data_IF_053505087758
#
_entry.id   IF_053505087758
#
_cell.length_a   1.000
_cell.length_b   1.000
_cell.length_c   1.000
_cell.angle_alpha   90.00
_cell.angle_beta   90.00
_cell.angle_gamma   90.00
#
_symmetry.space_group_name_H-M   'P 1'
#
loop_
_entity.id
_entity.type
_entity.pdbx_description
1 polymer ?
#
# COMPACT_ATOMS: atom_id res chain seq x y z
N UNK A 1 38.58 0.94 -8.87
CA UNK A 1 39.40 -0.05 -7.97
C UNK A 1 38.76 -0.49 -7.19
N UNK A 2 37.49 0.23 -6.44
CA UNK A 2 37.17 -0.35 -5.36
C UNK A 2 36.10 -1.61 -5.64
N UNK A 3 35.17 -1.62 -7.27
CA UNK A 3 34.93 -2.73 -7.93
C UNK A 3 35.39 -3.71 -8.10
N UNK A 4 36.54 -3.82 -7.99
CA UNK A 4 37.67 -4.86 -8.32
C UNK A 4 37.54 -6.09 -7.15
N UNK A 5 37.84 -4.91 -5.95
CA UNK A 5 38.32 -5.57 -4.70
C UNK A 5 37.01 -6.48 -4.18
N UNK A 6 35.80 -5.45 -4.24
CA UNK A 6 34.41 -6.64 -3.53
C UNK A 6 34.33 -7.32 -4.81
N UNK A 7 34.46 -7.27 -5.96
CA UNK A 7 34.48 -8.50 -6.74
C UNK A 7 35.45 -9.71 -6.44
N UNK A 8 36.84 -9.86 -6.00
CA UNK A 8 37.74 -10.41 -5.44
C UNK A 8 36.81 -11.35 -4.04
N UNK A 9 36.21 -10.60 -3.28
CA UNK A 9 36.22 -10.62 -2.03
C UNK A 9 34.83 -11.42 -2.27
N UNK A 10 33.41 -10.79 -3.01
CA UNK A 10 32.57 -11.96 -3.69
C UNK A 10 32.57 -13.34 -3.82
N UNK A 11 33.66 -13.59 -5.31
CA UNK A 11 34.31 -14.57 -5.45
C UNK A 11 34.59 -15.17 -4.65
N UNK A 12 35.59 -15.16 -3.53
CA UNK A 12 35.99 -15.79 -2.83
C UNK A 12 35.11 -16.42 -1.37
N UNK A 13 34.27 -15.38 -1.30
CA UNK A 13 32.86 -15.76 -0.77
C UNK A 13 32.14 -17.28 -1.34
N UNK A 14 31.70 -16.92 -2.35
CA UNK A 14 31.20 -17.53 -3.40
C UNK A 14 31.77 -18.99 -3.64
N UNK A 15 32.99 -19.09 -4.08
CA UNK A 15 34.07 -20.53 -4.31
C UNK A 15 33.87 -21.31 -2.68
N UNK A 16 34.30 -20.37 -1.90
CA UNK A 16 34.31 -21.47 -0.41
C UNK A 16 33.21 -21.93 0.16
N UNK A 17 31.88 -21.00 -0.11
CA UNK A 17 30.37 -21.16 0.70
C UNK A 17 29.45 -21.58 -0.44
N UNK A 18 30.25 -21.88 -1.79
CA UNK A 18 29.33 -22.31 -2.76
C UNK A 18 27.83 -22.72 -2.25
N UNK A 19 28.41 -24.44 -1.82
CA UNK A 19 26.53 -25.40 -1.67
C UNK A 19 25.87 -24.66 -0.79
N UNK A 20 26.18 -23.78 0.58
CA UNK A 20 25.34 -23.29 1.26
C UNK A 20 24.73 -22.10 0.47
N UNK A 21 25.44 -21.16 -0.22
CA UNK A 21 24.98 -20.26 -1.11
C UNK A 21 24.04 -20.91 -1.77
N UNK A 22 24.58 -21.81 -2.49
CA UNK A 22 22.94 -22.50 -3.41
C UNK A 22 22.32 -22.73 -3.06
N UNK A 23 22.58 -23.30 -1.94
CA UNK A 23 21.15 -24.03 -1.12
C UNK A 23 20.11 -22.73 -0.31
N UNK A 24 20.85 -21.68 0.46
CA UNK A 24 20.27 -20.31 0.22
C UNK A 24 19.67 -19.63 -0.67
N UNK A 25 20.07 -19.36 -2.18
CA UNK A 25 19.37 -19.37 -3.49
C UNK A 25 18.52 -19.95 -3.66
N UNK A 26 18.34 -21.60 -3.49
CA UNK A 26 17.90 -22.42 -3.80
C UNK A 26 16.48 -22.59 -3.28
N UNK A 27 16.62 -22.34 -1.79
CA UNK A 27 15.58 -22.17 -0.82
C UNK A 27 15.19 -20.97 -0.35
N UNK A 28 15.52 -19.87 -0.97
CA UNK A 28 15.22 -17.89 -0.65
C UNK A 28 13.85 -18.37 -1.08
N UNK A 29 13.11 -17.93 0.61
CA UNK A 29 11.74 -17.63 0.95
C UNK A 29 11.31 -16.78 -0.25
N UNK A 30 10.37 -16.83 -0.78
CA UNK A 30 9.70 -15.70 -1.77
C UNK A 30 9.37 -14.44 -1.01
N UNK A 31 10.31 -13.82 -0.90
CA UNK A 31 10.43 -12.27 -0.26
C UNK A 31 9.35 -11.46 -0.98
N UNK A 32 8.40 -12.01 -1.71
CA UNK A 32 7.26 -11.07 -1.91
C UNK A 32 5.88 -11.47 -0.63
N UNK A 33 6.15 -12.70 -0.60
CA UNK A 33 4.97 -13.45 0.21
C UNK A 33 5.19 -12.83 1.74
N UNK A 34 6.93 -12.92 2.30
CA UNK A 34 7.50 -12.69 3.70
C UNK A 34 6.99 -11.15 3.70
N UNK A 35 7.25 -10.19 2.70
CA UNK A 35 7.04 -8.63 2.70
C UNK A 35 5.11 -8.37 2.84
N UNK A 36 4.47 -9.44 1.98
CA UNK A 36 2.97 -9.52 2.34
C UNK A 36 2.36 -9.73 3.71
N UNK A 37 2.89 -11.00 4.16
CA UNK A 37 2.44 -11.44 5.67
C UNK A 37 3.01 -10.11 6.64
N UNK A 38 4.38 -9.47 6.52
CA UNK A 38 4.63 -8.67 7.15
C UNK A 38 4.08 -7.03 7.53
N UNK A 39 3.55 -7.15 5.88
CA UNK A 39 2.18 -5.91 5.72
C UNK A 39 1.23 -6.25 6.65
N UNK A 40 0.47 -7.17 6.97
CA UNK A 40 -0.44 -7.70 6.95
C UNK A 40 -0.60 -7.81 8.98
N UNK A 41 0.80 -8.50 8.91
CA UNK A 41 1.07 -8.33 10.75
C UNK A 41 0.72 -6.71 10.89
N UNK A 42 1.65 -5.59 10.46
CA UNK A 42 1.96 -4.15 10.87
C UNK A 42 0.29 -3.53 11.10
N UNK A 43 -0.58 -4.04 10.11
CA UNK A 43 -1.68 -3.21 9.63
C UNK A 43 -2.73 -3.85 11.21
N UNK A 44 -2.30 -5.37 11.20
CA UNK A 44 -3.09 -5.59 12.22
C UNK A 44 -2.81 -5.28 13.90
N UNK A 45 -1.65 -5.04 14.12
CA UNK A 45 -1.21 -4.20 14.96
C UNK A 45 -1.44 -3.32 15.63
N UNK A 46 -2.25 -2.61 14.56
CA UNK A 46 -3.64 -0.98 15.16
C UNK A 46 -4.83 -1.42 14.62
N UNK A 47 -5.41 -1.32 16.40
CA UNK A 47 -6.42 -1.50 16.45
C UNK A 47 -7.77 -1.02 15.96
N UNK A 48 -7.16 0.30 15.26
CA UNK A 48 -8.42 1.55 14.19
C UNK A 48 -8.14 1.26 12.92
N UNK A 49 -7.57 -0.13 12.19
CA UNK A 49 -7.23 -0.37 11.00
C UNK A 49 -8.26 -1.86 10.65
N UNK A 50 -9.35 -1.59 9.94
CA UNK A 50 -9.63 -3.26 9.65
C UNK A 50 -8.95 -3.60 7.83
N UNK A 51 -7.91 -4.93 8.33
CA UNK A 51 -7.52 -5.50 6.67
C UNK A 51 -8.81 -5.78 5.97
N UNK A 52 -9.06 -5.59 4.85
CA UNK A 52 -9.73 -5.94 3.74
C UNK A 52 -9.09 -7.36 2.32
N UNK A 53 -9.28 -7.20 1.66
CA UNK A 53 -8.97 -8.37 0.18
C UNK A 53 -7.57 -8.06 0.28
N UNK A 54 -6.95 -8.99 0.51
CA UNK A 54 -5.42 -9.01 0.14
C UNK A 54 -4.82 -9.95 -0.56
N UNK A 55 -3.96 -10.17 -1.59
CA UNK A 55 -3.02 -10.90 -2.21
C UNK A 55 -1.98 -10.89 -2.26
N UNK A 56 -1.41 -11.92 -2.83
CA UNK A 56 0.16 -11.89 -2.78
C UNK A 56 1.10 -10.76 -3.25
N UNK A 57 0.38 -9.65 -3.79
CA UNK A 57 0.79 -8.23 -4.69
C UNK A 57 0.37 -7.57 -3.92
N UNK A 58 -0.58 -7.23 -3.32
CA UNK A 58 -1.08 -6.53 -2.36
C UNK A 58 -1.95 -6.62 -1.06
N UNK A 59 -1.85 -5.27 -0.21
CA UNK A 59 -2.33 -5.30 0.79
C UNK A 59 -3.35 -4.41 1.11
N UNK A 60 -4.73 -4.66 1.52
CA UNK A 60 -5.73 -3.51 1.23
C UNK A 60 -6.01 -3.54 3.18
N UNK A 61 -6.55 -2.09 3.52
CA UNK A 61 -7.63 -1.77 4.59
C UNK A 61 -7.60 -0.79 4.41
N UNK A 62 -8.70 -0.40 5.49
CA UNK A 62 -9.36 0.82 5.72
C UNK A 62 -9.38 1.58 7.47
N UNK A 63 -8.73 2.29 8.13
CA UNK A 63 -9.09 3.31 8.44
C UNK A 63 -10.68 3.10 9.26
N UNK A 64 -10.96 2.62 10.66
CA UNK A 64 -12.66 2.54 10.77
C UNK A 64 -13.22 3.86 10.59
N UNK A 65 -12.86 5.47 10.93
CA UNK A 65 -13.32 6.28 10.39
C UNK A 65 -13.39 6.77 9.43
N UNK A 66 -12.85 6.22 8.60
CA UNK A 66 -12.64 6.02 6.94
C UNK A 66 -13.92 4.85 6.25
N UNK A 67 -14.51 4.20 6.90
CA UNK A 67 -15.00 3.16 6.46
C UNK A 67 -17.07 3.60 7.06
N UNK A 68 -17.33 4.66 6.23
CA UNK A 68 -18.68 5.14 6.49
C UNK A 68 -19.70 4.99 5.00
N UNK A 69 -18.51 5.18 3.64
CA UNK A 69 -19.07 5.18 2.71
C UNK A 69 -19.86 3.93 2.56
N UNK A 70 -21.55 3.87 1.61
CA UNK A 70 -22.17 2.51 1.96
C UNK A 70 -21.40 1.61 0.89
N UNK A 71 -21.53 0.44 1.18
CA UNK A 71 -20.95 -0.74 0.90
C UNK A 71 -21.75 -1.20 -0.25
N UNK A 72 -21.71 -0.39 -1.64
CA UNK A 72 -21.78 -0.82 -3.32
C UNK A 72 -20.83 -0.86 -4.02
N UNK A 73 -19.64 -0.92 -3.38
CA UNK A 73 -18.23 -1.59 -4.61
C UNK A 73 -19.04 -3.28 -5.50
N UNK A 74 -18.17 -2.95 -6.29
CA UNK A 74 -18.75 -4.13 -7.76
C UNK A 74 -17.48 -4.61 -8.28
N UNK A 75 -17.29 -6.17 -7.70
CA UNK A 75 -16.36 -6.51 -8.54
C UNK A 75 -14.87 -6.87 -8.37
N UNK A 76 -14.47 -5.98 -7.31
CA UNK A 76 -13.08 -5.37 -6.90
C UNK A 76 -12.75 -5.97 -5.39
N UNK A 77 -13.80 -5.93 -4.24
CA UNK A 77 -13.81 -6.89 -3.01
C UNK A 77 -14.67 -7.31 -2.80
N UNK A 78 -14.83 -8.81 -1.59
CA UNK A 78 -15.94 -9.24 -0.78
C UNK A 78 -17.08 -8.15 -0.19
N UNK A 79 -15.99 -7.27 0.41
CA UNK A 79 -16.25 -6.50 1.64
C UNK A 79 -17.39 -5.49 0.90
N UNK A 80 -17.79 -4.82 -0.38
CA UNK A 80 -18.08 -4.28 -0.85
C UNK A 80 -18.06 -2.73 -0.70
N UNK A 81 -17.18 -2.82 0.17
CA UNK A 81 -15.88 -1.28 0.27
C UNK A 81 -16.07 -0.86 -1.12
N UNK A 82 -15.58 1.03 -1.03
CA UNK A 82 -15.36 1.48 -2.38
C UNK A 82 -13.88 2.32 -2.28
N UNK A 83 -13.88 2.48 -1.15
CA UNK A 83 -12.73 3.39 -1.09
C UNK A 83 -11.83 2.74 -0.09
N UNK A 84 -10.37 2.30 -0.11
CA UNK A 84 -9.64 1.53 0.58
C UNK A 84 -7.90 1.74 0.29
N UNK A 85 -7.26 2.23 1.46
CA UNK A 85 -5.72 2.23 1.20
C UNK A 85 -5.17 0.86 0.53
N UNK A 86 -4.37 0.74 -0.03
CA UNK A 86 -3.80 -0.30 -0.99
C UNK A 86 -2.20 0.10 -1.07
N UNK A 87 -1.65 -0.97 -0.16
CA UNK A 87 0.06 -0.87 -0.29
C UNK A 87 0.25 -2.33 -1.33
N UNK A 88 0.43 -1.42 -2.75
CA UNK A 88 0.70 -2.75 -3.53
C UNK A 88 2.41 -2.91 -3.19
N UNK A 89 2.92 -4.89 -3.27
CA UNK A 89 3.65 -5.29 -3.06
C UNK A 89 4.09 -5.66 -4.66
N UNK A 90 4.84 -5.42 -5.76
CA UNK A 90 5.11 -5.54 -7.03
C UNK A 90 6.31 -5.02 -7.52
N UNK A 91 6.71 -5.95 -8.56
CA UNK A 91 8.21 -5.31 -8.82
C UNK A 91 9.22 -5.03 -7.87
N UNK A 92 9.15 -5.75 -6.93
CA UNK A 92 10.50 -5.42 -5.65
C UNK A 92 10.04 -4.45 -4.96
N UNK A 93 9.24 -3.34 -4.99
CA UNK A 93 9.07 -1.89 -4.65
C UNK A 93 7.43 -2.16 -3.48
N UNK A 94 7.39 -1.49 -2.65
CA UNK A 94 6.32 -1.30 -1.77
C UNK A 94 5.84 0.16 -2.43
N UNK A 95 4.32 0.31 -2.48
CA UNK A 95 3.51 1.61 -2.84
C UNK A 95 1.99 1.72 -2.38
N UNK A 96 2.03 2.72 -1.54
CA UNK A 96 0.81 3.01 -1.29
C UNK A 96 -0.17 3.93 -1.69
N UNK A 97 -1.35 3.97 -1.93
CA UNK A 97 -2.54 4.41 -2.40
C UNK A 97 -3.75 4.43 -1.63
N UNK A 98 -4.32 5.37 -1.44
CA UNK A 98 -5.97 5.42 -1.54
C UNK A 98 -6.87 5.45 -2.98
N UNK A 99 -7.48 4.64 -2.93
CA UNK A 99 -8.01 4.40 -3.83
C UNK A 99 -9.49 4.04 -3.91
N UNK A 100 -9.86 4.72 -4.97
CA UNK A 100 -11.81 4.68 -5.05
C UNK A 100 -11.85 3.70 -6.19
N UNK A 101 -12.45 2.22 -5.79
CA UNK A 101 -13.22 0.98 -6.50
C UNK A 101 -14.31 1.52 -7.24
N UNK A 102 -14.66 0.18 -7.77
CA UNK A 102 -15.69 0.48 -8.88
C UNK A 102 -17.06 0.44 -8.41
N UNK A 103 -18.42 1.07 -8.46
CA UNK A 103 -19.51 1.18 -7.96
C UNK A 103 -20.30 2.10 -8.58
N UNK A 104 -20.92 2.55 -7.86
CA UNK A 104 -22.50 3.59 -8.92
C UNK A 104 -21.99 5.05 -9.12
N UNK A 105 -21.50 5.40 -10.28
CA UNK A 105 -20.52 6.25 -10.76
C UNK A 105 -21.45 7.89 -9.83
N UNK A 106 -22.82 8.01 -9.70
CA UNK A 106 -23.32 8.88 -9.60
C UNK A 106 -22.28 9.05 -7.32
N UNK A 107 -22.18 8.20 -6.73
CA UNK A 107 -21.10 8.23 -5.43
C UNK A 107 -19.79 8.81 -5.83
N UNK A 108 -19.55 7.88 -7.12
CA UNK A 108 -17.94 7.97 -7.03
C UNK A 108 -17.33 9.43 -7.83
N UNK A 109 -18.65 9.92 -8.49
CA UNK A 109 -18.69 11.56 -8.55
C UNK A 109 -18.48 12.81 -7.97
N UNK A 110 -19.16 12.29 -6.45
CA UNK A 110 -19.60 12.95 -5.23
C UNK A 110 -17.98 12.99 -4.67
N UNK A 111 -17.79 11.46 -4.60
CA UNK A 111 -16.09 11.96 -3.84
C UNK A 111 -15.19 12.27 -4.67
N UNK A 112 -15.67 12.18 -6.08
CA UNK A 112 -14.13 13.17 -6.94
C UNK A 112 -14.80 14.65 -6.68
N UNK A 113 -15.45 14.77 -6.27
CA UNK A 113 -16.22 16.33 -6.10
C UNK A 113 -15.40 17.10 -4.95
N UNK A 114 -15.36 16.09 -4.19
CA UNK A 114 -15.01 16.52 -2.73
C UNK A 114 -13.45 16.69 -2.70
N UNK A 115 -12.88 15.38 -3.45
CA UNK A 115 -11.44 15.41 -3.49
C UNK A 115 -10.98 16.51 -4.15
N UNK A 116 -11.57 16.67 -5.01
CA UNK A 116 -11.02 18.20 -6.07
C UNK A 116 -10.41 19.13 -5.50
N UNK A 117 -11.66 19.54 -4.08
CA UNK A 117 -11.41 21.09 -3.08
C UNK A 117 -10.14 20.71 -2.89
N UNK A 118 -9.80 19.72 -2.05
CA UNK A 118 -8.59 19.24 -1.18
C UNK A 118 -7.30 18.73 -2.02
N UNK A 119 -6.60 19.72 -2.83
CA UNK A 119 -5.69 19.24 -3.28
C UNK A 119 -4.56 19.30 -2.51
N UNK A 120 -4.04 20.08 -1.38
CA UNK A 120 -3.40 19.86 -0.46
C UNK A 120 -3.43 18.87 0.35
N UNK A 121 -4.32 18.16 0.44
CA UNK A 121 -4.59 16.82 1.09
C UNK A 121 -4.11 15.81 -0.04
N UNK A 122 -4.76 15.39 -0.88
CA UNK A 122 -4.81 14.85 -1.63
C UNK A 122 -4.30 14.78 -3.12
N UNK A 123 -2.94 14.14 -3.62
CA UNK A 123 -1.93 14.48 -4.43
C UNK A 123 -2.29 13.77 -5.52
N UNK A 124 -3.57 13.22 -5.88
CA UNK A 124 -3.99 13.15 -7.25
C UNK A 124 -5.14 13.69 -7.27
N UNK A 125 -5.66 14.58 -6.22
CA UNK A 125 -6.75 15.57 -6.80
C UNK A 125 -7.02 15.81 -7.95
N UNK A 126 -6.85 16.37 -8.59
CA UNK A 126 -6.87 17.01 -10.08
C UNK A 126 -6.72 15.42 -11.22
N UNK A 127 -6.62 14.39 -10.87
CA UNK A 127 -6.24 13.03 -11.80
C UNK A 127 -7.39 12.77 -12.57
N UNK A 128 -7.48 11.99 -13.56
CA UNK A 128 -8.89 11.78 -14.28
C UNK A 128 -9.32 10.52 -13.29
N UNK A 129 -10.81 11.09 -13.28
CA UNK A 129 -11.50 9.82 -12.85
C UNK A 129 -11.72 8.34 -13.76
N UNK A 130 -11.44 7.43 -13.63
CA UNK A 130 -11.42 6.38 -14.76
C UNK A 130 -12.57 5.36 -14.05
N UNK A 131 -12.90 4.60 -14.85
CA UNK A 131 -14.53 4.09 -14.45
C UNK A 131 -14.23 3.21 -13.53
N UNK A 132 -13.53 2.43 -13.50
CA UNK A 132 -13.36 1.12 -12.40
C UNK A 132 -12.44 1.84 -11.01
N UNK A 133 -10.86 2.40 -11.06
CA UNK A 133 -9.81 2.62 -10.04
C UNK A 133 -9.83 4.12 -10.63
N UNK A 134 -9.44 4.52 -9.59
CA UNK A 134 -8.99 6.16 -9.38
C UNK A 134 -8.42 6.28 -7.92
N UNK A 135 -6.92 6.51 -8.09
CA UNK A 135 -5.98 6.98 -7.15
C UNK A 135 -6.78 8.40 -6.71
N UNK A 136 -6.69 9.04 -5.24
CA UNK A 136 -7.09 10.33 -4.46
C UNK A 136 -5.58 10.52 -3.97
N UNK A 137 -4.88 9.57 -3.10
CA UNK A 137 -3.55 9.72 -3.21
C UNK A 137 -2.47 9.00 -3.39
N UNK A 138 -1.73 8.95 -3.51
CA UNK A 138 -0.64 7.97 -3.49
C UNK A 138 1.07 8.13 -2.91
N UNK A 139 1.98 7.43 -2.60
CA UNK A 139 2.95 7.53 -2.90
C UNK A 139 3.99 6.51 -2.45
N UNK A 140 5.61 6.25 -3.15
CA UNK A 140 6.13 5.33 -2.86
C UNK A 140 6.87 5.26 -1.52
N UNK A 141 6.86 4.03 -1.18
CA UNK A 141 7.67 3.91 0.30
C UNK A 141 8.71 3.20 0.11
N UNK A 142 8.98 2.30 -0.56
CA UNK A 142 10.17 1.53 -0.58
C UNK A 142 10.39 1.29 -2.09
N UNK A 143 11.26 1.86 -2.44
CA UNK A 143 11.75 1.48 -3.76
C UNK A 143 12.31 0.29 -4.38
N UNK A 144 12.94 0.41 -5.15
CA UNK A 144 13.53 -1.63 -5.76
C UNK A 144 14.74 -2.16 -5.38
N UNK A 145 15.84 -1.17 -5.05
CA UNK A 145 17.13 -1.25 -4.23
C UNK A 145 17.02 -1.46 -2.83
N UNK A 146 15.84 -0.48 -2.39
CA UNK A 146 16.00 -0.71 -0.88
C UNK A 146 15.35 -2.19 -0.29
N UNK A 147 13.92 -2.80 -1.11
CA UNK A 147 12.77 -3.61 -1.11
C UNK A 147 14.63 -4.83 -1.53
N UNK A 148 15.43 -5.10 -2.34
CA UNK A 148 16.08 -6.28 -2.54
C UNK A 148 17.42 -6.24 -1.45
N UNK A 149 17.74 -5.10 -0.71
CA UNK A 149 18.93 -5.06 -0.30
C UNK A 149 18.73 -4.93 1.12
N UNK A 150 17.53 -4.69 1.92
CA UNK A 150 17.19 -4.98 3.38
C UNK A 150 16.64 -6.08 3.62
N UNK A 151 17.32 -6.69 4.80
CA UNK A 151 16.82 -7.24 5.60
C UNK A 151 15.61 -7.29 6.24
N UNK A 152 14.53 -8.16 6.12
CA UNK A 152 12.93 -7.94 6.91
C UNK A 152 13.01 -7.01 7.55
N UNK A 153 13.73 -7.00 8.79
CA UNK A 153 13.37 -6.55 10.15
C UNK A 153 13.45 -4.73 9.93
N UNK A 154 14.47 -4.62 9.40
CA UNK A 154 15.00 -3.31 8.68
C UNK A 154 13.68 -2.80 7.42
N UNK A 155 13.30 -3.67 6.74
CA UNK A 155 12.20 -3.16 6.01
C UNK A 155 10.93 -3.09 6.68
N UNK A 156 10.66 -3.81 7.84
CA UNK A 156 9.62 -3.46 8.30
C UNK A 156 9.52 -2.14 9.35
N UNK A 157 11.12 -1.94 9.92
CA UNK A 157 11.03 -0.65 10.38
C UNK A 157 11.20 0.90 9.54
N UNK A 158 11.38 0.78 8.31
CA UNK A 158 10.98 1.47 7.09
C UNK A 158 9.95 1.82 6.91
N UNK A 159 8.85 0.27 6.65
CA UNK A 159 7.37 0.93 6.22
C UNK A 159 6.23 1.05 7.49
N UNK A 160 6.59 0.37 8.64
CA UNK A 160 6.21 1.21 10.01
C UNK A 160 6.35 2.20 10.37
N UNK A 161 7.57 3.45 9.92
CA UNK A 161 8.07 4.21 10.06
C UNK A 161 6.88 5.57 8.92
N UNK A 162 6.83 4.63 7.97
CA UNK A 162 5.62 5.06 6.94
C UNK A 162 4.32 5.28 7.00
N UNK A 163 4.26 4.26 7.67
CA UNK A 163 2.44 3.67 7.98
C UNK A 163 1.67 4.96 9.17
N UNK A 164 3.28 4.96 10.18
CA UNK A 164 2.80 5.68 11.24
C UNK A 164 2.49 7.22 10.83
N UNK A 165 3.35 7.73 9.91
CA UNK A 165 3.39 8.96 9.13
C UNK A 165 2.54 9.39 8.42
N UNK A 166 1.80 8.03 7.27
CA UNK A 166 0.50 8.33 7.02
C UNK A 166 -1.11 8.68 8.14
N UNK A 167 -0.53 7.79 9.01
CA UNK A 167 -2.15 7.61 10.11
C UNK A 167 -1.94 8.83 10.94
N UNK A 168 -0.43 9.12 11.34
CA UNK A 168 -0.58 10.42 12.44
C UNK A 168 -0.73 12.01 11.35
N UNK A 169 0.17 11.96 10.27
CA UNK A 169 0.03 13.52 9.86
C UNK A 169 -0.46 13.57 8.37
N UNK A 170 -1.12 12.70 7.93
CA UNK A 170 -1.91 12.87 6.69
C UNK A 170 -3.49 12.51 6.68
N UNK A 171 -3.52 11.48 7.59
CA UNK A 171 -4.83 10.23 7.52
C UNK A 171 -6.21 11.40 8.42
N UNK A 172 -5.45 12.25 9.26
CA UNK A 172 -6.66 13.23 10.12
C UNK A 172 -7.21 14.30 8.90
N UNK A 173 -6.64 15.11 8.09
CA UNK A 173 -6.71 15.44 7.24
C UNK A 173 -7.60 15.19 5.92
N UNK A 174 -7.60 13.50 5.85
CA UNK A 174 -8.21 12.96 4.51
C UNK A 174 -9.67 12.76 5.47
N UNK A 175 -9.65 12.51 6.38
CA UNK A 175 -11.13 11.98 7.69
C UNK A 175 -11.71 13.69 7.19
N UNK A 176 -11.11 14.53 7.69
CA UNK A 176 -11.79 15.62 7.69
C UNK A 176 -12.34 16.59 6.40
N UNK A 177 -11.24 16.24 5.07
CA UNK A 177 -11.48 16.69 3.64
C UNK A 177 -12.76 15.63 3.21
N UNK A 178 -13.32 14.45 4.06
CA UNK A 178 -14.01 13.43 3.64
C UNK A 178 -15.16 13.65 4.44
N UNK A 179 -15.45 14.14 5.31
CA UNK A 179 -16.21 14.01 6.63
C UNK A 179 -17.79 14.58 5.96
N UNK A 180 -17.62 15.55 5.18
CA UNK A 180 -18.91 15.70 4.31
C UNK A 180 -19.46 14.76 3.43
N UNK A 181 -18.97 13.80 3.37
CA UNK A 181 -19.70 12.52 2.84
C UNK A 181 -20.44 11.64 3.95
N UNK A 182 -19.92 11.92 5.27
CA UNK A 182 -20.29 10.79 6.33
C UNK A 182 -22.26 10.87 6.30
N UNK A 183 -22.90 9.80 6.27
CA UNK A 183 -24.32 9.75 6.25
C UNK A 183 -25.35 9.78 4.81
N UNK A 184 -23.81 10.00 3.73
CA UNK A 184 -24.38 9.98 2.48
C UNK A 184 -25.44 8.73 1.97
N UNK A 185 -26.57 9.25 1.30
CA UNK A 185 -27.32 7.83 1.01
C UNK A 185 -27.00 8.05 -0.74
N UNK A 186 -27.51 6.62 -1.06
CA UNK A 186 -27.49 6.43 -2.66
C UNK A 186 -28.77 7.21 -3.40
N UNK A 187 -29.39 8.02 -2.50
CA UNK A 187 -30.62 8.97 -3.22
C UNK A 187 -30.60 10.29 -4.10
N UNK A 188 -30.90 9.63 -5.29
CA UNK A 188 -31.50 9.87 -6.78
C UNK A 188 -31.35 11.47 -6.77
#
# INVERSE_FOLDING_TARGET
MEDSEIQRICQRIYEKHRRALDVIFEYRPDKASEVTEMLRELISEHGDLEEDHCSKSYVRFIPIELDFLPRVGDGWTPSKRMLLFEIENYKSKLWCRLILGPGPQVLREKVQAMVRQHPDVFNRATSKLYPQYWTLHGESWIGPKRYEELPLPDLREAVSKRLNSLLEERLPGMINALAPLKGMSLTT
#
